data_IF_554472277304
#
_entry.id   IF_554472277304
#
_cell.length_a   1.000
_cell.length_b   1.000
_cell.length_c   1.000
_cell.angle_alpha   90.00
_cell.angle_beta   90.00
_cell.angle_gamma   90.00
#
_symmetry.space_group_name_H-M   'P 1'
#
loop_
_entity.id
_entity.type
_entity.pdbx_description
1 polymer ?
#
# COMPACT_ATOMS: atom_id res chain seq x y z
N UNK A 1 7.87 -56.70 27.17
CA UNK A 1 8.09 -56.21 25.96
C UNK A 1 7.40 -55.23 24.60
N UNK A 2 8.44 -53.98 25.10
CA UNK A 2 7.74 -52.87 24.43
C UNK A 2 7.10 -52.98 23.05
N UNK A 3 6.32 -52.55 22.56
CA UNK A 3 5.62 -52.35 21.50
C UNK A 3 5.90 -50.83 20.86
N UNK A 4 6.53 -50.56 19.95
CA UNK A 4 6.85 -49.25 18.91
C UNK A 4 5.66 -49.40 18.48
N UNK A 5 5.33 -48.11 18.33
CA UNK A 5 3.93 -47.91 17.35
C UNK A 5 4.75 -46.44 16.85
N UNK A 6 4.85 -46.90 15.24
CA UNK A 6 5.78 -45.91 14.47
C UNK A 6 4.84 -44.51 13.86
N UNK A 7 4.94 -43.80 13.54
CA UNK A 7 4.21 -42.56 13.40
C UNK A 7 3.39 -43.09 11.95
N UNK A 8 2.40 -42.57 12.06
CA UNK A 8 1.66 -42.24 10.35
C UNK A 8 2.22 -40.47 10.43
N UNK A 9 2.39 -40.36 9.08
CA UNK A 9 2.23 -39.44 8.12
C UNK A 9 1.12 -39.07 7.26
N UNK A 10 0.15 -39.11 7.87
CA UNK A 10 -0.81 -38.41 7.08
C UNK A 10 -0.91 -37.18 6.21
N UNK A 11 -1.36 -37.49 4.88
CA UNK A 11 -1.51 -36.36 3.93
C UNK A 11 -0.98 -35.03 3.94
N UNK A 12 0.03 -34.16 3.24
CA UNK A 12 0.12 -32.93 3.11
C UNK A 12 -1.03 -32.36 2.12
N UNK A 13 -2.32 -31.60 2.85
CA UNK A 13 -3.41 -31.06 2.50
C UNK A 13 -3.24 -30.26 0.74
N UNK A 14 -4.22 -30.43 0.35
CA UNK A 14 -4.91 -30.33 -1.21
C UNK A 14 -4.66 -28.53 -1.16
N UNK A 15 -3.50 -27.99 -2.05
CA UNK A 15 -4.06 -26.46 -2.30
C UNK A 15 -5.29 -26.60 -3.47
N UNK A 16 -6.51 -26.41 -3.10
CA UNK A 16 -7.14 -25.36 -3.75
C UNK A 16 -6.91 -24.67 -4.85
N UNK A 17 -7.34 -24.52 -6.34
CA UNK A 17 -6.75 -24.17 -7.12
C UNK A 17 -7.36 -22.81 -7.06
N UNK A 18 -6.82 -21.18 -7.13
CA UNK A 18 -7.13 -20.35 -7.05
C UNK A 18 -8.27 -20.06 -7.95
N UNK A 19 -9.51 -19.46 -7.34
CA UNK A 19 -11.21 -19.21 -7.95
C UNK A 19 -10.70 -18.44 -9.44
N UNK A 20 -10.57 -18.60 -10.83
CA UNK A 20 -10.58 -17.84 -11.99
C UNK A 20 -11.41 -16.67 -11.61
N UNK A 21 -11.07 -15.43 -11.19
CA UNK A 21 -11.74 -13.90 -11.59
C UNK A 21 -12.03 -14.01 -13.66
N UNK A 22 -13.06 -14.74 -13.42
CA UNK A 22 -13.74 -14.33 -14.97
C UNK A 22 -15.16 -14.19 -14.61
N UNK A 23 -14.96 -13.09 -14.91
CA UNK A 23 -16.37 -12.45 -15.22
C UNK A 23 -16.95 -12.64 -16.82
N UNK A 24 -17.73 -13.43 -16.58
CA UNK A 24 -18.18 -14.23 -17.34
C UNK A 24 -19.52 -13.36 -18.15
N UNK A 25 -19.46 -12.07 -18.83
CA UNK A 25 -20.56 -10.86 -19.24
C UNK A 25 -21.85 -11.53 -19.33
N UNK A 26 -22.96 -11.29 -18.37
CA UNK A 26 -24.04 -11.52 -18.90
C UNK A 26 -24.75 -10.54 -19.57
N UNK A 27 -24.95 -11.22 -21.33
CA UNK A 27 -25.44 -10.68 -21.76
C UNK A 27 -27.21 -9.74 -21.70
N UNK A 28 -27.20 -8.32 -21.64
CA UNK A 28 -28.68 -8.18 -21.08
C UNK A 28 -29.26 -8.06 -22.74
N UNK A 29 -30.68 -8.29 -22.46
CA UNK A 29 -31.64 -8.18 -23.80
C UNK A 29 -31.96 -7.39 -24.64
N UNK A 30 -31.31 -6.78 -25.74
CA UNK A 30 -31.69 -5.53 -26.79
C UNK A 30 -33.13 -5.26 -27.07
N UNK A 31 -33.40 -4.28 -26.75
CA UNK A 31 -34.56 -3.83 -26.60
C UNK A 31 -34.14 -2.70 -28.59
N UNK A 32 -35.22 -2.60 -29.51
CA UNK A 32 -35.39 -2.39 -30.49
C UNK A 32 -35.72 -0.79 -30.53
N UNK A 33 -34.55 0.12 -31.23
CA UNK A 33 -34.73 1.50 -31.72
C UNK A 33 -35.70 1.68 -33.01
N UNK A 34 -36.50 2.73 -32.44
CA UNK A 34 -37.11 3.11 -33.44
C UNK A 34 -36.23 4.34 -33.67
N UNK A 35 -36.78 4.09 -35.59
CA UNK A 35 -36.40 5.72 -36.41
C UNK A 35 -37.08 7.13 -36.96
N UNK A 36 -36.36 8.00 -36.15
CA UNK A 36 -37.10 8.78 -36.79
C UNK A 36 -36.37 10.08 -37.28
N UNK A 37 -36.12 10.62 -38.45
CA UNK A 37 -35.56 10.81 -39.81
C UNK A 37 -36.18 12.53 -39.94
N UNK A 38 -35.05 13.14 -40.59
CA UNK A 38 -35.79 14.81 -41.22
C UNK A 38 -36.23 15.72 -40.22
N UNK A 39 -35.87 16.97 -40.48
CA UNK A 39 -35.41 17.69 -41.64
C UNK A 39 -34.57 18.82 -41.70
N UNK A 40 -33.68 19.28 -42.15
CA UNK A 40 -32.73 20.56 -42.31
C UNK A 40 -33.92 21.40 -42.78
N UNK A 41 -33.55 23.20 -42.47
CA UNK A 41 -33.50 24.37 -42.91
C UNK A 41 -32.28 25.16 -42.92
N UNK A 42 -32.23 25.94 -44.10
CA UNK A 42 -31.32 26.19 -44.69
C UNK A 42 -31.41 27.95 -44.18
N UNK A 43 -30.58 28.83 -43.41
CA UNK A 43 -31.25 30.34 -43.60
C UNK A 43 -29.69 31.40 -43.48
N UNK A 44 -29.21 31.43 -44.96
CA UNK A 44 -28.18 32.69 -45.36
C UNK A 44 -28.73 34.12 -44.98
N UNK A 45 -27.65 35.24 -44.63
CA UNK A 45 -28.07 36.22 -45.08
C UNK A 45 -27.40 37.38 -43.66
N UNK A 46 -26.43 38.29 -44.01
CA UNK A 46 -25.64 38.81 -44.86
C UNK A 46 -24.83 39.99 -43.72
N UNK A 47 -23.68 40.33 -44.74
CA UNK A 47 -22.38 40.74 -43.79
C UNK A 47 -23.39 42.65 -44.00
N UNK A 48 -22.12 43.35 -43.35
CA UNK A 48 -22.30 45.12 -43.34
C UNK A 48 -22.17 45.74 -41.73
N UNK A 49 -21.20 46.73 -41.23
CA UNK A 49 -19.93 47.30 -41.40
C UNK A 49 -19.79 48.50 -41.07
N UNK A 50 -18.71 49.02 -40.24
CA UNK A 50 -17.91 50.17 -39.74
C UNK A 50 -18.25 51.07 -38.85
N UNK A 51 -17.68 51.33 -38.44
CA UNK A 51 -17.59 52.63 -37.26
C UNK A 51 -16.09 52.96 -35.83
N UNK A 52 -15.39 53.30 -36.25
CA UNK A 52 -14.36 53.66 -35.42
C UNK A 52 -14.68 54.66 -34.59
N UNK A 53 -14.49 55.01 -33.22
CA UNK A 53 -13.64 56.16 -32.86
C UNK A 53 -13.21 55.66 -31.66
N UNK A 54 -11.42 56.12 -31.19
CA UNK A 54 -10.86 55.91 -30.32
C UNK A 54 -10.94 57.43 -29.16
N UNK A 55 -10.77 56.80 -27.92
CA UNK A 55 -10.15 58.39 -26.89
C UNK A 55 -9.49 57.52 -25.70
N UNK A 56 -8.50 58.12 -25.65
CA UNK A 56 -7.66 57.74 -24.30
C UNK A 56 -8.94 57.83 -22.63
N UNK A 57 -8.02 57.15 -21.99
CA UNK A 57 -8.40 57.56 -20.43
C UNK A 57 -8.13 56.87 -19.42
N UNK A 58 -6.55 57.16 -19.03
CA UNK A 58 -5.81 56.97 -17.73
C UNK A 58 -6.57 57.10 -16.78
N UNK A 59 -6.34 55.78 -15.45
CA UNK A 59 -7.05 56.25 -14.14
C UNK A 59 -6.47 54.70 -13.39
N UNK A 60 -5.29 55.38 -13.10
CA UNK A 60 -4.57 54.49 -11.74
C UNK A 60 -5.90 54.12 -10.85
N UNK A 61 -5.89 52.77 -10.41
CA UNK A 61 -6.62 52.05 -9.83
C UNK A 61 -6.21 51.15 -9.06
N UNK A 62 -5.53 51.62 -7.53
CA UNK A 62 -4.73 51.27 -6.66
C UNK A 62 -5.68 50.05 -6.19
N UNK A 63 -5.33 48.77 -6.04
CA UNK A 63 -6.13 48.20 -5.36
C UNK A 63 -5.31 47.23 -4.04
N UNK A 64 -5.87 47.96 -2.80
CA UNK A 64 -5.40 47.35 -1.49
C UNK A 64 -5.08 45.52 -1.06
N UNK A 65 -3.91 45.85 -0.92
CA UNK A 65 -3.55 44.30 -0.72
C UNK A 65 -3.61 44.45 1.29
N UNK A 66 -5.55 43.83 1.76
CA UNK A 66 -5.82 43.60 2.69
C UNK A 66 -4.98 41.83 3.09
N UNK A 67 -3.95 42.73 4.06
CA UNK A 67 -3.18 41.96 4.34
C UNK A 67 -4.44 41.50 6.14
N UNK A 68 -4.32 40.24 6.31
CA UNK A 68 -5.26 39.80 7.75
C UNK A 68 -4.40 39.21 8.63
N UNK A 69 -4.40 39.63 9.60
CA UNK A 69 -3.37 39.81 11.12
C UNK A 69 -3.54 37.98 11.45
N UNK A 70 -2.39 37.47 11.99
CA UNK A 70 -2.30 36.25 12.88
C UNK A 70 -2.65 37.45 14.47
N UNK A 71 -4.44 36.64 14.88
CA UNK A 71 -3.80 36.81 16.41
C UNK A 71 -3.57 35.60 17.02
N UNK A 72 -2.41 35.78 17.57
CA UNK A 72 -1.83 34.50 18.93
C UNK A 72 -1.95 35.48 20.49
N UNK A 73 -3.28 34.63 20.93
CA UNK A 73 -2.94 35.08 22.34
C UNK A 73 -2.10 34.53 23.04
N UNK A 74 -1.64 34.82 24.30
CA UNK A 74 -0.32 34.38 25.15
C UNK A 74 -0.97 33.66 26.02
N UNK A 75 0.21 32.62 26.63
CA UNK A 75 -0.37 31.51 27.28
C UNK A 75 0.34 31.20 28.10
N UNK A 76 1.76 31.25 28.69
CA UNK A 76 2.34 30.02 29.52
C UNK A 76 3.39 28.96 29.41
N UNK A 77 4.45 29.36 29.39
CA UNK A 77 5.18 28.36 29.79
C UNK A 77 6.10 27.94 30.54
N UNK A 78 6.00 27.13 31.28
CA UNK A 78 6.59 26.62 32.78
C UNK A 78 7.88 26.68 32.37
N UNK A 79 8.56 27.19 33.04
CA UNK A 79 10.23 27.30 33.48
C UNK A 79 10.81 25.74 33.48
N UNK A 80 11.67 25.13 32.68
CA UNK A 80 12.46 23.78 33.00
C UNK A 80 13.47 24.33 33.79
N UNK A 81 13.25 23.64 35.55
CA UNK A 81 14.52 23.68 36.13
C UNK A 81 15.49 22.90 36.40
N UNK A 82 16.94 23.66 36.21
CA UNK A 82 18.10 23.08 36.35
C UNK A 82 18.98 22.28 37.16
N UNK A 83 18.67 21.21 37.61
CA UNK A 83 19.21 19.90 38.47
C UNK A 83 20.71 20.30 38.00
N UNK A 84 21.06 21.24 39.10
CA UNK A 84 22.76 21.13 39.52
C UNK A 84 23.29 20.23 40.56
N UNK A 85 24.37 19.68 39.99
CA UNK A 85 25.49 19.19 40.28
C UNK A 85 25.79 18.76 41.70
N UNK A 86 26.17 17.34 41.25
CA UNK A 86 27.00 16.76 42.35
C UNK A 86 28.61 16.27 41.74
N UNK A 87 29.31 16.87 41.80
CA UNK A 87 30.96 16.45 42.02
C UNK A 87 30.80 14.84 42.44
N UNK A 88 31.85 13.94 42.13
CA UNK A 88 32.34 12.88 42.47
C UNK A 88 33.73 12.89 41.95
N UNK A 89 35.01 12.53 42.85
CA UNK A 89 35.96 13.34 42.05
C UNK A 89 36.22 11.95 41.41
N UNK A 90 37.19 12.15 40.75
CA UNK A 90 38.56 11.55 39.33
C UNK A 90 39.69 11.05 40.21
N UNK A 91 39.85 9.70 40.15
CA UNK A 91 40.79 9.05 40.74
C UNK A 91 41.22 8.47 39.69
N UNK A 92 42.70 8.53 39.12
CA UNK A 92 43.27 7.87 37.60
C UNK A 92 43.83 6.64 38.19
N UNK A 93 44.33 5.16 37.82
CA UNK A 93 45.01 4.26 37.57
C UNK A 93 45.16 3.58 38.45
N UNK A 94 45.96 2.33 38.35
CA UNK A 94 45.82 2.04 36.78
C UNK A 94 46.07 0.19 37.02
N UNK A 95 45.68 -0.59 36.16
CA UNK A 95 45.96 -1.94 35.32
C UNK A 95 45.70 -3.10 36.03
N UNK A 96 45.00 -4.17 35.33
CA UNK A 96 45.48 -5.52 35.12
C UNK A 96 44.91 -6.15 33.49
N UNK A 97 46.00 -6.73 33.31
CA UNK A 97 45.69 -8.09 32.06
C UNK A 97 45.12 -8.84 32.81
N UNK A 98 43.92 -9.64 32.33
CA UNK A 98 43.63 -10.68 32.57
C UNK A 98 42.51 -10.98 30.91
N UNK A 99 42.91 -12.08 30.49
CA UNK A 99 42.59 -12.65 29.50
C UNK A 99 40.89 -13.34 30.09
N UNK A 100 39.71 -12.68 29.27
CA UNK A 100 38.66 -13.55 29.39
C UNK A 100 38.32 -14.36 28.23
N UNK A 101 38.13 -15.21 28.48
CA UNK A 101 38.07 -16.47 27.32
C UNK A 101 36.54 -16.37 26.59
N UNK A 102 36.60 -16.40 25.67
CA UNK A 102 35.84 -16.74 24.53
C UNK A 102 34.40 -17.52 24.61
N UNK A 103 33.36 -17.54 25.20
CA UNK A 103 32.16 -17.78 25.48
C UNK A 103 30.69 -17.17 25.05
N UNK A 104 30.53 -16.95 24.07
CA UNK A 104 29.28 -16.25 23.25
C UNK A 104 28.69 -17.45 22.10
N UNK A 105 28.45 -18.37 22.46
CA UNK A 105 28.32 -19.60 21.88
C UNK A 105 26.47 -20.23 21.46
N UNK A 106 26.08 -19.81 22.28
CA UNK A 106 24.51 -20.53 22.40
C UNK A 106 23.20 -19.16 22.16
N UNK A 107 23.12 -18.33 21.99
CA UNK A 107 21.99 -17.18 21.87
C UNK A 107 21.47 -16.63 20.61
N UNK A 108 22.19 -16.26 19.32
CA UNK A 108 22.44 -16.09 18.28
C UNK A 108 21.25 -17.20 17.36
N UNK A 109 21.27 -18.50 17.31
CA UNK A 109 20.52 -19.54 16.31
C UNK A 109 19.34 -19.56 16.77
N UNK A 110 18.90 -19.36 17.56
CA UNK A 110 17.47 -19.68 18.12
C UNK A 110 16.57 -18.48 17.94
N UNK A 111 16.98 -17.11 18.36
CA UNK A 111 16.57 -15.21 18.02
C UNK A 111 16.23 -15.18 16.20
N UNK A 112 17.27 -15.89 15.80
CA UNK A 112 17.20 -15.65 14.43
C UNK A 112 15.95 -16.46 13.66
N UNK A 113 15.91 -17.83 13.63
CA UNK A 113 14.57 -18.40 13.34
C UNK A 113 13.33 -18.35 13.51
N UNK A 114 13.12 -17.76 15.04
CA UNK A 114 12.15 -17.39 15.35
C UNK A 114 11.72 -16.00 14.31
N UNK A 115 12.57 -14.99 14.09
CA UNK A 115 12.47 -13.58 13.19
C UNK A 115 11.76 -13.91 12.26
N UNK A 116 12.51 -15.02 11.47
CA UNK A 116 11.72 -15.31 9.59
C UNK A 116 10.23 -16.23 10.02
N UNK A 117 10.19 -17.09 11.42
CA UNK A 117 8.70 -17.70 11.14
C UNK A 117 7.80 -16.28 11.58
N UNK A 118 8.16 -15.32 12.07
CA UNK A 118 6.96 -14.61 11.86
C UNK A 118 6.99 -13.35 11.23
N UNK A 119 7.95 -13.43 10.44
CA UNK A 119 7.72 -12.73 9.08
C UNK A 119 6.83 -13.34 7.54
N UNK A 120 7.57 -15.06 8.02
CA UNK A 120 6.56 -15.84 6.72
C UNK A 120 5.37 -15.96 7.37
N UNK A 121 4.83 -16.14 8.80
CA UNK A 121 3.60 -15.65 9.12
C UNK A 121 2.71 -14.35 8.59
N UNK A 122 3.38 -13.58 9.13
CA UNK A 122 2.99 -11.85 8.88
C UNK A 122 2.69 -12.50 7.29
N UNK A 123 3.33 -12.57 6.13
CA UNK A 123 3.64 -12.53 4.50
C UNK A 123 2.37 -13.52 3.98
N UNK A 124 2.39 -14.76 4.45
CA UNK A 124 0.81 -15.71 4.61
C UNK A 124 -0.46 -14.94 4.99
N UNK A 125 -0.69 -13.78 6.15
CA UNK A 125 -1.66 -13.38 6.87
C UNK A 125 -2.10 -12.21 5.32
N UNK A 126 -0.79 -11.67 5.00
CA UNK A 126 -0.86 -10.63 4.12
C UNK A 126 -1.71 -10.82 2.31
N UNK A 127 -1.22 -12.29 2.18
CA UNK A 127 -1.94 -12.82 1.12
C UNK A 127 -3.20 -13.54 1.36
N UNK A 128 -3.55 -13.86 2.51
CA UNK A 128 -5.04 -14.39 2.89
C UNK A 128 -5.67 -13.50 2.78
N UNK A 129 -5.45 -12.07 3.69
CA UNK A 129 -6.56 -11.00 4.01
C UNK A 129 -6.45 -9.99 2.44
N UNK A 130 -5.28 -10.20 1.74
CA UNK A 130 -5.58 -9.47 0.43
C UNK A 130 -6.29 -10.20 -0.46
N UNK A 131 -6.46 -11.70 -0.62
CA UNK A 131 -6.96 -12.47 -1.62
C UNK A 131 -8.46 -12.14 -0.95
N UNK A 132 -9.30 -11.87 0.41
CA UNK A 132 -9.98 -12.02 0.97
C UNK A 132 -11.11 -11.02 0.54
N UNK A 133 -9.80 -9.45 0.21
CA UNK A 133 -10.64 -8.30 -0.08
C UNK A 133 -10.78 -8.51 -1.68
N UNK A 134 -9.67 -8.88 -2.38
CA UNK A 134 -10.30 -9.34 -3.55
C UNK A 134 -11.79 -9.60 -3.48
N UNK A 135 -12.00 -11.12 -3.18
CA UNK A 135 -12.90 -11.57 -3.41
C UNK A 135 -14.23 -10.91 -3.43
N UNK A 136 -14.41 -9.97 -2.38
CA UNK A 136 -15.44 -8.85 -1.58
C UNK A 136 -15.47 -8.09 -3.01
N UNK A 137 -14.30 -7.54 -3.24
CA UNK A 137 -14.53 -6.66 -4.53
C UNK A 137 -14.71 -7.12 -5.92
N UNK A 138 -14.41 -8.41 -6.26
CA UNK A 138 -15.06 -8.71 -7.51
C UNK A 138 -17.00 -9.13 -7.34
N UNK A 139 -17.22 -8.88 -6.24
CA UNK A 139 -18.36 -9.16 -5.90
C UNK A 139 -19.51 -7.57 -6.47
N UNK A 140 -18.93 -6.45 -6.35
CA UNK A 140 -19.59 -5.34 -6.64
C UNK A 140 -20.14 -5.02 -7.96
N UNK A 141 -20.98 -4.49 -8.17
CA UNK A 141 -21.50 -4.20 -9.52
C UNK A 141 -20.22 -3.03 -10.00
N UNK A 142 -19.85 -3.28 -11.53
CA UNK A 142 -18.88 -2.15 -12.06
C UNK A 142 -19.28 -0.93 -11.87
N UNK A 143 -20.22 -0.33 -11.98
CA UNK A 143 -20.61 1.23 -11.65
C UNK A 143 -20.01 1.53 -10.60
N UNK A 144 -20.15 0.64 -9.08
CA UNK A 144 -19.55 1.00 -7.69
C UNK A 144 -18.07 0.54 -7.80
N UNK A 145 -17.38 -0.72 -8.54
CA UNK A 145 -16.15 -1.01 -8.18
C UNK A 145 -15.01 0.15 -9.00
N UNK A 146 -15.92 1.14 -10.12
CA UNK A 146 -15.34 2.14 -10.60
C UNK A 146 -15.66 4.05 -10.13
N UNK A 147 -17.12 3.71 -9.09
CA UNK A 147 -17.16 4.92 -8.21
C UNK A 147 -16.44 5.62 -7.67
N UNK A 148 -15.91 7.04 -7.96
CA UNK A 148 -15.82 8.22 -7.43
C UNK A 148 -15.71 8.10 -5.83
N UNK A 149 -14.72 7.95 -4.70
CA UNK A 149 -15.65 7.71 -3.50
C UNK A 149 -14.59 8.85 -2.87
N UNK A 150 -14.30 9.87 -3.65
CA UNK A 150 -13.46 11.47 -3.18
C UNK A 150 -12.05 10.70 -2.16
N UNK A 151 -11.66 10.10 -2.36
CA UNK A 151 -10.54 9.74 -1.80
C UNK A 151 -8.68 9.55 -2.52
N UNK A 152 -7.82 9.46 -1.77
CA UNK A 152 -6.35 9.37 -2.87
C UNK A 152 -6.44 8.79 -3.64
N UNK A 153 -7.02 8.30 -4.26
CA UNK A 153 -7.06 7.05 -5.25
C UNK A 153 -8.19 7.26 -6.12
N UNK A 154 -9.17 8.09 -5.70
CA UNK A 154 -10.66 8.28 -6.70
C UNK A 154 -11.37 7.11 -5.89
N UNK A 155 -11.25 5.54 -5.15
CA UNK A 155 -11.95 5.01 -4.99
C UNK A 155 -11.76 3.16 -4.91
N UNK A 156 -12.12 2.49 -5.01
CA UNK A 156 -11.95 1.11 -5.06
C UNK A 156 -11.17 0.66 -6.04
N UNK A 157 -11.34 0.49 -7.11
CA UNK A 157 -10.58 0.55 -8.31
C UNK A 157 -8.98 1.11 -8.66
N UNK A 158 -9.07 2.60 -8.02
CA UNK A 158 -7.58 3.28 -7.62
C UNK A 158 -6.69 2.85 -6.65
N UNK A 159 -7.45 2.58 -5.37
CA UNK A 159 -6.68 1.88 -4.31
C UNK A 159 -6.22 0.91 -4.51
N UNK A 160 -6.99 -0.37 -5.01
CA UNK A 160 -5.99 -1.89 -5.09
C UNK A 160 -5.47 -1.22 -6.59
N UNK A 161 -5.51 -0.17 -7.56
CA UNK A 161 -4.54 -0.52 -8.49
C UNK A 161 -3.04 -0.14 -7.99
N UNK A 162 -3.11 0.78 -6.94
CA UNK A 162 -2.41 1.46 -6.03
C UNK A 162 -1.45 0.02 -5.38
N UNK A 163 -2.42 -0.78 -5.11
CA UNK A 163 -1.81 -2.04 -3.72
C UNK A 163 -1.09 -2.84 -4.20
N UNK A 164 -1.78 -3.15 -6.03
CA UNK A 164 -1.01 -4.22 -6.43
C UNK A 164 0.42 -3.05 -7.03
N UNK A 165 -0.01 -2.00 -7.63
CA UNK A 165 1.71 -1.68 -8.09
C UNK A 165 2.49 -1.31 -6.53
N UNK A 166 1.99 -1.08 -5.67
CA UNK A 166 2.97 -1.29 -4.47
C UNK A 166 3.32 -2.45 -4.26
N UNK A 167 3.17 -3.07 -4.01
CA UNK A 167 3.34 -4.49 -3.84
C UNK A 167 4.80 -4.96 -4.69
N UNK A 168 4.29 -4.76 -6.11
CA UNK A 168 5.15 -5.18 -7.52
C UNK A 168 6.41 -4.11 -7.12
N UNK A 169 6.26 -2.69 -6.54
CA UNK A 169 7.43 -2.10 -6.28
C UNK A 169 8.33 -2.21 -5.61
N UNK A 170 7.72 -2.95 -4.39
CA UNK A 170 8.25 -3.66 -2.88
C UNK A 170 9.38 -4.52 -3.26
N UNK A 171 8.86 -5.71 -4.29
CA UNK A 171 9.23 -6.94 -4.91
C UNK A 171 10.26 -6.93 -5.95
N UNK A 172 10.49 -5.44 -6.67
CA UNK A 172 11.45 -5.20 -7.32
C UNK A 172 12.74 -4.38 -6.62
N UNK A 173 12.18 -3.90 -5.58
CA UNK A 173 13.45 -3.03 -4.70
C UNK A 173 14.01 -4.45 -4.09
N UNK A 174 13.29 -5.47 -3.46
CA UNK A 174 14.25 -6.42 -2.91
C UNK A 174 14.63 -7.48 -3.75
N UNK A 175 14.23 -7.26 -5.08
CA UNK A 175 14.78 -8.25 -6.02
C UNK A 175 16.36 -7.48 -6.95
N UNK A 176 16.35 -5.71 -6.30
CA UNK A 176 17.69 -5.13 -7.02
C UNK A 176 16.59 -4.19 -8.43
N UNK A 177 15.72 -4.62 -9.20
CA UNK A 177 15.02 -4.49 -10.24
C UNK A 177 14.79 -2.73 -10.37
N UNK A 178 14.63 -2.24 -11.96
CA UNK A 178 14.20 -1.05 -11.74
C UNK A 178 12.64 -1.44 -11.24
N UNK A 179 12.34 -0.07 -10.85
CA UNK A 179 10.99 0.12 -10.24
C UNK A 179 9.84 0.20 -11.32
N UNK A 180 8.89 -0.01 -11.35
CA UNK A 180 7.78 -0.69 -12.45
C UNK A 180 7.17 0.53 -13.22
N UNK A 181 7.25 0.44 -14.15
CA UNK A 181 7.70 1.72 -15.14
C UNK A 181 5.80 2.59 -15.05
N UNK A 182 5.26 2.46 -14.93
CA UNK A 182 3.69 2.95 -15.15
C UNK A 182 3.25 3.30 -13.64
N UNK A 183 3.35 4.46 -13.09
CA UNK A 183 3.19 4.57 -11.72
C UNK A 183 2.11 4.37 -11.11
N UNK A 184 1.38 3.97 -9.80
CA UNK A 184 0.06 3.47 -9.14
C UNK A 184 -0.59 2.68 -10.38
N UNK A 185 -0.03 1.82 -11.10
CA UNK A 185 -0.85 1.07 -11.60
C UNK A 185 -1.44 1.81 -12.46
N UNK A 186 -1.73 2.75 -13.07
CA UNK A 186 -2.59 3.49 -14.13
C UNK A 186 -3.04 3.20 -15.26
N UNK A 187 -1.94 2.08 -15.76
CA UNK A 187 -2.36 1.01 -16.77
C UNK A 187 -3.10 -0.03 -16.49
N UNK A 188 -3.79 -0.12 -15.13
CA UNK A 188 -4.47 -1.34 -14.64
C UNK A 188 -6.16 -0.35 -14.93
N UNK A 189 -7.13 -0.93 -15.89
CA UNK A 189 -8.15 -0.68 -16.56
C UNK A 189 -9.27 -0.75 -16.08
N UNK A 190 -9.09 -2.69 -15.59
CA UNK A 190 -10.49 -3.36 -15.43
C UNK A 190 -9.78 -4.24 -14.21
N UNK A 191 -10.75 -4.94 -13.28
CA UNK A 191 -10.23 -5.47 -12.44
C UNK A 191 -9.62 -6.80 -12.82
N UNK A 192 -9.96 -7.50 -13.90
CA UNK A 192 -9.01 -8.72 -14.65
C UNK A 192 -7.78 -7.80 -14.49
N UNK A 193 -7.51 -7.06 -15.16
CA UNK A 193 -6.21 -6.47 -15.00
C UNK A 193 -5.28 -6.40 -13.67
N UNK A 194 -5.88 -5.65 -12.70
CA UNK A 194 -5.70 -5.82 -11.63
C UNK A 194 -5.45 -7.00 -10.93
N UNK A 195 -6.40 -8.33 -11.06
CA UNK A 195 -6.71 -9.49 -10.81
C UNK A 195 -4.88 -10.17 -11.67
N UNK A 196 -5.41 -10.07 -12.89
CA UNK A 196 -3.91 -10.95 -13.74
C UNK A 196 -2.50 -10.27 -12.72
N UNK A 197 -2.53 -8.86 -12.64
CA UNK A 197 -1.17 -8.57 -12.29
C UNK A 197 -0.94 -8.61 -10.77
N UNK A 198 -1.37 -8.61 -9.97
CA UNK A 198 -1.88 -9.63 -8.41
C UNK A 198 -1.31 -10.61 -8.64
N UNK A 199 -1.86 -11.71 -8.99
CA UNK A 199 -1.46 -13.32 -9.33
C UNK A 199 0.04 -13.20 -9.76
N UNK A 200 0.38 -12.11 -10.80
CA UNK A 200 1.90 -12.83 -11.25
C UNK A 200 2.54 -11.97 -10.08
N UNK A 201 2.01 -11.14 -9.03
CA UNK A 201 3.20 -10.30 -8.52
C UNK A 201 2.99 -11.68 -7.18
N UNK A 202 2.43 -11.81 -6.52
CA UNK A 202 1.86 -12.54 -5.74
C UNK A 202 2.87 -14.03 -5.76
N UNK A 203 2.81 -14.96 -6.66
CA UNK A 203 3.75 -15.82 -7.43
C UNK A 203 4.91 -15.30 -7.34
N UNK A 204 5.69 -14.29 -7.83
CA UNK A 204 7.13 -14.03 -8.05
C UNK A 204 7.10 -13.58 -6.53
N UNK A 205 6.36 -13.03 -5.77
CA UNK A 205 6.69 -12.58 -4.07
C UNK A 205 6.76 -14.03 -3.49
N UNK A 206 5.95 -15.15 -3.35
CA UNK A 206 6.01 -16.79 -3.00
C UNK A 206 7.14 -17.09 -2.95
N UNK A 207 7.70 -17.19 -4.28
CA UNK A 207 9.20 -17.86 -5.23
C UNK A 207 10.51 -17.16 -4.40
N UNK A 208 10.38 -15.61 -4.31
CA UNK A 208 11.40 -14.84 -3.57
C UNK A 208 11.66 -15.12 -2.17
N UNK A 209 10.33 -15.28 -1.23
CA UNK A 209 10.27 -15.47 0.35
C UNK A 209 10.43 -16.57 0.56
N UNK A 210 10.41 -17.99 -0.11
CA UNK A 210 10.90 -19.29 0.03
C UNK A 210 12.39 -19.54 0.09
N UNK A 211 13.08 -18.46 -0.43
CA UNK A 211 14.70 -18.47 0.04
C UNK A 211 14.58 -17.55 0.79
N UNK A 212 14.03 -17.17 1.28
CA UNK A 212 14.96 -15.71 2.60
C UNK A 212 15.60 -16.84 3.97
N UNK A 213 16.40 -16.22 4.30
CA UNK A 213 16.89 -16.41 5.30
C UNK A 213 17.03 -15.80 6.33
N UNK A 214 17.26 -15.91 8.01
CA UNK A 214 17.59 -15.24 8.94
C UNK A 214 18.42 -14.01 8.33
N UNK A 215 19.80 -14.23 7.90
CA UNK A 215 20.44 -13.08 7.72
C UNK A 215 19.91 -12.02 6.70
N UNK A 216 19.44 -12.80 5.51
CA UNK A 216 18.78 -11.71 4.87
C UNK A 216 17.92 -10.42 5.07
N UNK A 217 17.04 -10.76 6.24
CA UNK A 217 16.63 -9.97 7.50
C UNK A 217 17.11 -8.92 7.55
N UNK A 218 18.66 -8.71 7.93
CA UNK A 218 19.22 -7.60 8.65
C UNK A 218 20.25 -6.87 7.49
N UNK A 219 20.34 -7.53 6.15
CA UNK A 219 20.87 -7.17 5.05
C UNK A 219 20.27 -5.78 4.90
N UNK A 220 21.23 -4.63 4.38
CA UNK A 220 20.83 -3.50 3.88
C UNK A 220 20.38 -3.07 2.38
N UNK A 221 19.57 -2.01 1.66
CA UNK A 221 19.46 -1.81 0.24
C UNK A 221 19.40 -0.38 0.49
N UNK A 222 19.99 0.00 -0.72
CA UNK A 222 19.92 1.63 -0.89
C UNK A 222 18.42 1.42 -1.90
N UNK A 223 17.50 2.41 -1.27
CA UNK A 223 15.72 2.50 -1.86
C UNK A 223 16.31 4.00 -1.92
N UNK A 224 15.85 4.30 -3.61
CA UNK A 224 15.76 5.58 -4.12
C UNK A 224 13.80 5.65 -4.40
N UNK A 225 13.45 6.62 -3.55
CA UNK A 225 12.12 6.97 -3.60
C UNK A 225 11.97 7.64 -4.70
N UNK A 226 10.61 7.92 -5.65
CA UNK A 226 10.40 8.88 -6.53
C UNK A 226 10.47 10.24 -5.87
N UNK A 227 10.37 10.60 -4.23
CA UNK A 227 10.71 12.06 -3.94
C UNK A 227 12.04 12.27 -3.89
N UNK A 228 13.18 11.29 -4.24
CA UNK A 228 14.31 11.85 -4.51
C UNK A 228 15.24 11.51 -3.12
N UNK A 229 16.46 11.28 -3.52
CA UNK A 229 16.84 10.91 -2.32
C UNK A 229 17.78 9.31 -2.60
N UNK A 230 18.67 9.31 -1.91
CA UNK A 230 19.18 7.60 -1.03
C UNK A 230 18.83 7.53 -0.03
N UNK A 231 18.36 6.38 0.73
CA UNK A 231 18.13 5.80 1.89
C UNK A 231 18.23 4.70 1.95
N UNK A 232 18.98 4.26 3.22
CA UNK A 232 19.42 2.99 3.30
C UNK A 232 18.28 2.40 4.61
N UNK A 233 18.01 0.91 4.15
CA UNK A 233 16.83 0.57 4.82
C UNK A 233 17.20 -1.01 4.80
N UNK A 234 17.29 -2.28 6.35
CA UNK A 234 17.20 -3.52 6.30
C UNK A 234 15.94 -4.03 5.57
N UNK A 235 15.77 -5.33 5.27
CA UNK A 235 15.20 -5.98 4.17
C UNK A 235 13.58 -6.53 5.94
N UNK A 236 14.47 -5.88 7.24
CA UNK A 236 13.19 -6.15 8.08
C UNK A 236 12.77 -4.88 8.33
N UNK A 237 12.95 -3.94 8.21
CA UNK A 237 12.25 -2.46 8.20
C UNK A 237 10.91 -2.03 6.54
N UNK A 238 12.13 -2.68 5.19
CA UNK A 238 11.14 -2.78 4.29
C UNK A 238 9.79 -3.34 4.34
N UNK A 239 10.20 -4.57 4.43
CA UNK A 239 8.98 -5.94 4.81
C UNK A 239 7.79 -5.63 5.96
N UNK A 240 8.35 -4.89 7.24
CA UNK A 240 7.17 -4.11 8.05
C UNK A 240 6.23 -3.27 7.63
N UNK A 241 7.52 -2.14 6.36
CA UNK A 241 6.50 -1.03 5.88
C UNK A 241 5.57 -1.34 4.64
N UNK A 242 5.90 -3.01 4.42
CA UNK A 242 4.98 -3.48 3.06
C UNK A 242 4.18 -3.70 3.71
N UNK A 243 3.98 -4.81 5.04
CA UNK A 243 2.85 -5.45 5.31
C UNK A 243 1.87 -4.48 5.78
N UNK A 244 2.46 -3.15 6.26
CA UNK A 244 1.60 -2.18 7.21
C UNK A 244 0.81 -1.43 5.79
N UNK A 245 1.57 -1.23 4.80
CA UNK A 245 0.68 -0.03 3.52
C UNK A 245 -0.18 -0.92 3.08
N UNK A 246 -0.12 -2.54 2.90
CA UNK A 246 -0.93 -3.32 2.19
C UNK A 246 -2.15 -3.27 3.26
N UNK A 247 -2.17 -3.41 4.86
CA UNK A 247 -3.34 -3.36 5.68
C UNK A 247 -3.58 -2.29 5.59
N UNK A 248 -2.99 -1.15 5.39
CA UNK A 248 -3.87 0.25 5.46
C UNK A 248 -4.77 0.47 4.43
N UNK A 249 -4.19 0.33 3.36
CA UNK A 249 -4.84 0.37 2.39
C UNK A 249 -6.07 -0.76 1.65
N UNK A 250 -5.91 -1.25 2.63
CA UNK A 250 -7.10 -2.55 2.87
C UNK A 250 -8.78 -2.17 3.76
N UNK A 251 -7.70 -1.83 4.79
CA UNK A 251 -9.18 -0.74 5.30
C UNK A 251 -9.30 0.35 5.31
N UNK A 252 -8.58 0.88 3.93
CA UNK A 252 -9.02 1.75 2.92
C UNK A 252 -10.50 1.15 1.92
N UNK A 253 -10.04 0.53 1.48
CA UNK A 253 -11.18 -0.54 0.65
C UNK A 253 -12.39 -1.00 1.70
N UNK A 254 -12.13 -1.19 2.59
CA UNK A 254 -13.25 -1.89 3.43
C UNK A 254 -14.27 -0.60 3.86
N UNK A 255 -13.65 0.70 4.18
CA UNK A 255 -14.17 1.41 4.15
C UNK A 255 -15.17 1.97 3.00
N UNK A 256 -14.50 2.10 1.89
CA UNK A 256 -15.34 2.37 0.40
C UNK A 256 -16.27 1.10 0.47
N UNK A 257 -15.87 0.19 0.92
CA UNK A 257 -17.44 -1.14 0.32
C UNK A 257 -18.00 -0.31 1.44
N UNK A 258 -18.49 -0.22 2.56
CA UNK A 258 -19.33 -0.08 3.23
C UNK A 258 -20.30 1.53 3.01
N UNK A 259 -19.27 2.66 2.47
CA UNK A 259 -20.07 3.68 1.86
C UNK A 259 -20.85 3.14 0.45
N UNK A 260 -20.13 2.44 0.24
CA UNK A 260 -21.38 1.28 -1.20
C UNK A 260 -22.88 0.43 -0.57
N UNK A 261 -22.66 0.74 1.00
CA UNK A 261 -23.74 0.03 1.39
C UNK A 261 -23.63 -1.32 0.99
N UNK A 262 -22.45 -2.12 1.19
CA UNK A 262 -22.14 -3.56 1.24
C UNK A 262 -21.79 -3.66 2.52
N UNK A 263 -21.23 -5.24 2.68
CA UNK A 263 -20.41 -5.64 4.40
C UNK A 263 -19.60 -6.02 4.13
N UNK A 264 -18.31 -5.63 3.95
CA UNK A 264 -16.74 -6.23 3.40
C UNK A 264 -16.49 -7.09 4.51
N UNK A 265 -16.10 -8.35 4.22
CA UNK A 265 -15.20 -9.45 5.17
C UNK A 265 -14.38 -8.63 6.16
N UNK A 266 -14.19 -9.49 7.45
CA UNK A 266 -12.86 -8.79 8.32
C UNK A 266 -11.93 -9.26 7.54
N UNK A 267 -10.53 -8.65 7.97
CA UNK A 267 -9.18 -9.29 7.50
C UNK A 267 -8.40 -8.79 9.23
N UNK A 268 -9.07 -9.31 10.09
CA UNK A 268 -8.14 -9.24 11.58
C UNK A 268 -7.33 -10.04 11.33
N UNK A 269 -6.13 -9.82 11.90
CA UNK A 269 -5.35 -11.42 11.73
C UNK A 269 -5.41 -11.69 12.81
N UNK A 270 -6.56 -12.04 14.09
CA UNK A 270 -6.86 -13.09 15.00
C UNK A 270 -7.52 -13.78 14.10
N UNK A 271 -8.57 -13.70 13.07
CA UNK A 271 -9.17 -14.20 12.23
C UNK A 271 -8.16 -15.67 11.78
N UNK A 272 -7.20 -14.78 11.12
CA UNK A 272 -6.25 -15.98 10.31
C UNK A 272 -5.60 -16.97 10.79
N UNK A 273 -5.56 -16.55 12.44
CA UNK A 273 -5.23 -17.45 13.36
C UNK A 273 -6.28 -18.45 13.36
N UNK A 274 -7.50 -18.39 14.09
CA UNK A 274 -8.51 -18.96 14.44
C UNK A 274 -9.13 -19.80 12.87
N UNK A 275 -8.42 -19.62 11.65
CA UNK A 275 -9.13 -20.51 10.68
C UNK A 275 -7.57 -21.49 10.31
N UNK A 276 -6.36 -21.37 10.64
CA UNK A 276 -5.49 -22.39 10.25
C UNK A 276 -5.87 -22.86 11.59
N UNK A 277 -6.72 -22.92 12.62
CA UNK A 277 -6.57 -24.50 13.47
C UNK A 277 -7.64 -25.39 13.17
#
# INVERSE_FOLDING_TARGET
MVRLREGGHAARDQRAPAAAWTREAAQAPSQPRENHRARLHRGQRHVTGCGDRAQRGDRSGQHDRRQRDQKQHPGQRRPLEKCAGTRVRDRRQPGHQGAGSCELGHGCRRDGARALNEFLELFDYNAWASRTIFDAVARLPEEQYFRDLKSSYGGVHGTLCHVVWAEQLWLHRWKKLPNPGVPQGADLKSLQDVCGRWETVERERAGYVSHLSDAQLDETRVVKPSTGGEYVHTFRQMFRHFINHSSYHRGQIVTFMRQLGTSPPSTDLILYYRRKQ
#
